data_IF_783980020301
#
_entry.id   IF_783980020301
#
_cell.length_a   1.000
_cell.length_b   1.000
_cell.length_c   1.000
_cell.angle_alpha   90.00
_cell.angle_beta   90.00
_cell.angle_gamma   90.00
#
_symmetry.space_group_name_H-M   'P 1'
#
loop_
_entity.id
_entity.type
_entity.pdbx_description
1 polymer ?
#
# COMPACT_ATOMS: atom_id res chain seq x y z
N UNK A 1 57.03 40.33 -94.25
CA UNK A 1 55.29 40.58 -95.06
C UNK A 1 54.86 40.12 -94.07
N UNK A 2 54.73 38.93 -93.37
CA UNK A 2 53.72 37.97 -92.49
C UNK A 2 53.69 38.42 -91.31
N UNK A 3 54.69 39.23 -90.89
CA UNK A 3 54.86 40.07 -89.27
C UNK A 3 53.79 41.13 -89.54
N UNK A 4 53.79 41.82 -90.88
CA UNK A 4 52.61 42.95 -90.89
C UNK A 4 51.59 42.89 -91.06
N UNK A 5 51.34 41.34 -91.03
CA UNK A 5 49.76 41.12 -91.47
C UNK A 5 49.40 40.74 -89.75
N UNK A 6 50.08 40.35 -89.37
CA UNK A 6 49.66 39.90 -87.68
C UNK A 6 49.76 41.24 -87.19
N UNK A 7 50.64 42.06 -87.30
CA UNK A 7 50.55 42.99 -86.49
C UNK A 7 49.57 44.36 -87.20
N UNK A 8 48.75 44.00 -88.30
CA UNK A 8 47.38 44.68 -88.97
C UNK A 8 45.81 44.07 -88.71
N UNK A 9 46.43 42.68 -87.92
CA UNK A 9 45.19 41.85 -87.67
C UNK A 9 45.11 42.49 -86.28
N UNK A 10 45.77 42.16 -85.56
CA UNK A 10 46.04 42.89 -84.39
C UNK A 10 45.73 44.57 -84.27
N UNK A 11 46.19 45.18 -85.08
CA UNK A 11 45.63 46.90 -85.22
C UNK A 11 44.04 46.65 -85.23
N UNK A 12 43.46 45.66 -86.11
CA UNK A 12 42.04 45.87 -86.57
C UNK A 12 41.08 45.33 -85.41
N UNK A 13 41.42 43.85 -84.57
CA UNK A 13 40.87 44.04 -83.18
C UNK A 13 40.72 44.94 -82.37
N UNK A 14 42.20 45.52 -82.22
CA UNK A 14 42.37 46.80 -81.22
C UNK A 14 41.37 48.25 -81.68
N UNK A 15 40.86 48.78 -83.29
CA UNK A 15 40.42 49.04 -84.06
C UNK A 15 38.76 48.98 -83.89
N UNK A 16 38.60 47.39 -83.78
CA UNK A 16 36.97 47.37 -83.62
C UNK A 16 36.81 47.52 -81.88
N UNK A 17 37.61 47.17 -81.07
CA UNK A 17 37.31 47.77 -79.77
C UNK A 17 37.17 49.04 -79.37
N UNK A 18 37.95 49.58 -79.66
CA UNK A 18 38.30 51.06 -79.59
C UNK A 18 37.39 52.34 -80.42
N UNK A 19 36.83 51.87 -81.66
CA UNK A 19 35.98 52.24 -82.53
C UNK A 19 36.74 53.28 -82.74
N UNK A 20 37.81 53.07 -83.06
CA UNK A 20 39.02 54.37 -84.25
C UNK A 20 39.23 53.92 -85.10
N UNK A 21 38.85 54.52 -86.23
CA UNK A 21 39.21 54.43 -87.68
C UNK A 21 41.00 54.16 -88.07
N UNK A 22 41.00 52.89 -88.69
CA UNK A 22 42.17 52.47 -89.61
C UNK A 22 43.15 53.64 -90.59
N UNK A 23 44.11 53.62 -90.29
CA UNK A 23 45.17 54.38 -92.08
C UNK A 23 44.39 53.71 -93.22
N UNK A 24 44.23 54.52 -94.09
CA UNK A 24 44.12 54.60 -95.55
C UNK A 24 45.16 53.13 -96.19
N UNK A 25 46.16 52.81 -95.46
CA UNK A 25 47.44 52.09 -96.19
C UNK A 25 46.90 50.91 -95.48
N UNK A 26 46.50 50.89 -94.08
CA UNK A 26 45.58 49.35 -93.76
C UNK A 26 44.91 48.90 -94.14
N UNK A 27 43.90 49.72 -94.27
CA UNK A 27 42.87 49.49 -95.47
C UNK A 27 42.81 48.77 -96.71
N UNK A 28 43.64 49.20 -97.32
CA UNK A 28 43.90 48.64 -99.04
C UNK A 28 44.58 47.88 -98.67
N UNK A 29 45.61 47.22 -97.62
CA UNK A 29 45.95 45.95 -97.12
C UNK A 29 45.06 44.73 -96.70
N UNK A 30 44.44 45.30 -95.94
CA UNK A 30 43.14 44.43 -95.78
C UNK A 30 41.87 44.10 -96.78
N UNK A 31 41.45 44.90 -97.50
CA UNK A 31 41.20 44.75 -99.05
C UNK A 31 41.67 43.61 -99.96
N UNK A 32 42.42 43.86 -99.62
CA UNK A 32 43.74 42.70 -100.67
C UNK A 32 43.60 41.51 -99.75
N UNK A 33 43.55 41.24 -98.75
CA UNK A 33 43.32 40.05 -97.92
C UNK A 33 41.86 39.42 -97.80
N UNK A 34 41.50 40.29 -97.99
CA UNK A 34 39.56 39.95 -98.24
C UNK A 34 39.39 38.75 -99.54
N UNK A 35 40.58 39.03 -100.76
CA UNK A 35 40.16 38.45 -101.76
C UNK A 35 40.90 37.15 -102.11
N UNK A 36 41.71 36.50 -101.01
CA UNK A 36 42.71 35.61 -100.82
C UNK A 36 41.77 34.82 -100.07
N UNK A 37 41.73 33.71 -100.44
CA UNK A 37 40.42 32.21 -99.93
C UNK A 37 41.09 31.81 -98.60
N UNK A 38 42.50 32.37 -98.29
CA UNK A 38 43.42 32.15 -97.41
C UNK A 38 43.14 33.01 -96.24
N UNK A 39 43.65 33.66 -96.67
CA UNK A 39 43.20 35.36 -95.46
C UNK A 39 41.71 35.35 -95.07
N UNK A 40 40.67 35.42 -96.04
CA UNK A 40 39.27 35.16 -95.47
C UNK A 40 38.82 34.31 -94.81
N UNK A 41 39.48 33.05 -94.55
CA UNK A 41 39.31 32.25 -93.81
C UNK A 41 39.93 32.15 -92.16
N UNK A 42 41.07 32.38 -92.14
CA UNK A 42 41.49 33.05 -91.10
C UNK A 42 41.45 34.16 -90.14
N UNK A 43 40.87 34.78 -91.14
CA UNK A 43 39.65 35.98 -90.72
C UNK A 43 38.91 35.43 -89.74
N UNK A 44 37.87 34.84 -90.91
CA UNK A 44 36.51 34.23 -90.14
C UNK A 44 36.87 33.66 -88.73
N UNK A 45 37.82 32.65 -88.82
CA UNK A 45 38.40 31.74 -87.83
C UNK A 45 38.86 33.06 -86.59
N UNK A 46 39.99 34.03 -86.84
CA UNK A 46 39.80 34.89 -85.79
C UNK A 46 38.74 34.91 -85.18
N UNK A 47 37.78 35.57 -85.97
CA UNK A 47 36.47 36.37 -85.49
C UNK A 47 35.61 35.47 -84.72
N UNK A 48 35.53 34.36 -85.57
CA UNK A 48 34.67 33.78 -84.69
C UNK A 48 35.18 33.08 -83.16
N UNK A 49 36.33 32.42 -83.16
CA UNK A 49 37.21 32.65 -81.82
C UNK A 49 37.22 33.68 -81.07
N UNK A 50 37.14 34.89 -81.52
CA UNK A 50 37.34 36.27 -80.79
C UNK A 50 35.54 36.20 -80.15
N UNK A 51 34.29 35.99 -80.88
CA UNK A 51 33.46 35.86 -80.44
C UNK A 51 33.26 35.08 -79.40
N UNK A 52 33.43 34.28 -79.72
CA UNK A 52 33.48 32.85 -78.64
C UNK A 52 34.64 33.20 -77.13
N UNK A 53 35.73 33.97 -77.65
CA UNK A 53 36.14 34.28 -76.74
C UNK A 53 35.69 35.83 -75.39
N UNK A 54 34.82 36.73 -76.49
CA UNK A 54 34.01 37.33 -75.82
C UNK A 54 33.13 37.13 -74.95
N UNK A 55 32.16 36.39 -75.70
CA UNK A 55 31.02 35.25 -74.53
C UNK A 55 31.47 34.86 -73.69
N UNK A 56 32.77 33.99 -73.87
CA UNK A 56 33.16 33.44 -72.00
C UNK A 56 33.48 34.16 -71.33
N UNK A 57 34.32 35.39 -71.85
CA UNK A 57 34.62 35.96 -70.94
C UNK A 57 33.18 36.87 -70.48
N UNK A 58 32.09 37.12 -70.84
CA UNK A 58 31.14 37.67 -70.50
C UNK A 58 30.74 36.41 -69.09
N UNK A 59 30.66 35.30 -69.86
CA UNK A 59 30.47 33.76 -68.40
C UNK A 59 31.03 34.05 -67.66
N UNK A 60 32.59 34.19 -67.57
CA UNK A 60 33.41 33.97 -66.58
C UNK A 60 33.22 35.61 -65.79
N UNK A 61 32.94 36.67 -65.86
CA UNK A 61 32.38 37.64 -65.38
C UNK A 61 31.04 37.44 -64.57
N UNK A 62 29.96 36.99 -65.06
CA UNK A 62 29.20 35.90 -64.43
C UNK A 62 28.81 35.36 -63.61
N UNK A 63 30.21 34.05 -64.08
CA UNK A 63 30.76 33.10 -62.39
C UNK A 63 31.07 33.44 -61.59
N UNK A 64 32.09 34.98 -62.24
CA UNK A 64 32.83 35.58 -60.45
C UNK A 64 31.67 36.62 -59.70
N UNK A 65 30.82 37.00 -60.60
CA UNK A 65 29.81 37.63 -60.04
C UNK A 65 28.88 36.73 -59.38
N UNK A 66 28.44 35.66 -59.56
CA UNK A 66 28.26 34.64 -58.76
C UNK A 66 28.79 34.08 -57.85
N UNK A 67 30.05 33.64 -57.73
CA UNK A 67 30.91 33.55 -57.22
C UNK A 67 30.84 33.87 -55.64
N UNK A 68 31.23 35.50 -56.02
CA UNK A 68 31.20 36.64 -55.03
C UNK A 68 29.94 36.35 -54.43
N UNK A 69 28.60 36.83 -54.82
CA UNK A 69 27.42 36.08 -54.19
C UNK A 69 27.23 34.98 -53.66
N UNK A 70 27.38 34.22 -53.85
CA UNK A 70 27.65 32.64 -53.12
C UNK A 70 28.42 33.08 -52.07
N UNK A 71 29.39 33.48 -52.19
CA UNK A 71 30.70 33.35 -51.58
C UNK A 71 30.01 34.42 -49.78
N UNK A 72 29.63 35.92 -49.98
CA UNK A 72 29.22 36.73 -49.15
C UNK A 72 27.80 36.58 -48.90
N UNK A 73 26.56 34.89 -49.45
CA UNK A 73 25.46 33.98 -49.03
C UNK A 73 25.97 33.20 -48.17
N UNK A 74 27.08 32.64 -48.58
CA UNK A 74 27.61 31.28 -47.80
C UNK A 74 28.55 32.22 -46.17
N UNK A 75 29.55 33.02 -46.37
CA UNK A 75 29.43 33.84 -44.84
C UNK A 75 28.66 34.44 -43.81
N UNK A 76 27.57 34.63 -44.66
CA UNK A 76 26.51 35.40 -44.15
C UNK A 76 25.22 34.58 -43.12
N UNK A 77 25.32 33.29 -43.97
CA UNK A 77 24.48 31.91 -43.15
C UNK A 77 25.29 31.19 -42.41
N UNK A 78 26.88 31.18 -42.51
CA UNK A 78 27.64 30.58 -41.30
C UNK A 78 27.92 31.81 -40.32
N UNK A 79 27.37 33.05 -40.50
CA UNK A 79 27.58 33.75 -39.50
C UNK A 79 25.80 33.54 -38.41
N UNK A 80 24.88 33.77 -39.63
CA UNK A 80 23.41 33.34 -38.84
C UNK A 80 23.40 31.84 -38.44
N UNK A 81 23.81 30.80 -38.43
CA UNK A 81 23.65 29.54 -38.44
C UNK A 81 24.89 29.75 -37.23
N UNK A 82 25.61 30.24 -37.07
CA UNK A 82 26.20 30.86 -35.82
C UNK A 82 25.75 31.36 -34.13
N UNK A 83 24.79 32.12 -34.85
CA UNK A 83 24.03 33.20 -34.09
C UNK A 83 23.00 32.17 -33.25
N UNK A 84 22.64 31.30 -34.31
CA UNK A 84 20.95 30.95 -34.00
C UNK A 84 21.45 29.57 -33.26
N UNK A 85 22.68 28.75 -33.76
CA UNK A 85 23.47 27.55 -32.58
C UNK A 85 23.72 27.93 -31.28
N UNK A 86 24.41 29.41 -31.11
CA UNK A 86 24.45 30.09 -29.46
C UNK A 86 22.89 30.09 -29.04
N UNK A 87 21.99 30.62 -29.51
CA UNK A 87 20.98 30.95 -28.48
C UNK A 87 20.26 29.42 -28.62
N UNK A 88 20.53 28.68 -29.41
CA UNK A 88 20.22 27.20 -29.19
C UNK A 88 20.60 26.60 -28.39
N UNK A 89 22.02 26.94 -27.91
CA UNK A 89 22.79 26.02 -27.05
C UNK A 89 22.60 26.46 -25.71
N UNK A 90 22.18 27.52 -25.25
CA UNK A 90 21.56 28.51 -24.52
C UNK A 90 20.02 28.11 -23.49
N UNK A 91 19.42 28.01 -24.83
CA UNK A 91 18.20 28.03 -24.11
C UNK A 91 18.19 26.23 -23.80
N UNK A 92 18.69 25.70 -24.71
CA UNK A 92 19.30 23.90 -24.26
C UNK A 92 19.91 23.82 -22.75
N UNK A 93 20.46 24.97 -22.19
CA UNK A 93 21.55 24.45 -21.21
C UNK A 93 20.58 25.14 -20.22
N UNK A 94 19.49 26.25 -20.45
CA UNK A 94 18.16 26.49 -19.21
C UNK A 94 17.08 25.32 -19.09
N UNK A 95 17.14 24.80 -20.53
CA UNK A 95 16.32 23.38 -20.14
C UNK A 95 16.43 22.34 -19.35
N UNK A 96 18.02 22.20 -19.23
CA UNK A 96 18.59 20.90 -18.86
C UNK A 96 19.10 21.35 -17.42
N UNK A 97 18.80 22.67 -16.87
CA UNK A 97 18.93 22.72 -15.83
C UNK A 97 17.80 22.74 -14.20
N UNK A 98 16.75 23.15 -15.69
CA UNK A 98 15.23 23.39 -15.18
C UNK A 98 15.09 21.77 -14.71
N UNK A 99 15.21 20.84 -15.93
CA UNK A 99 14.55 19.25 -15.64
C UNK A 99 15.59 18.85 -14.75
N UNK A 100 16.58 19.04 -14.39
CA UNK A 100 17.52 18.27 -13.57
C UNK A 100 16.91 18.60 -12.20
N UNK A 101 16.65 20.07 -11.75
CA UNK A 101 15.95 20.28 -10.93
C UNK A 101 15.04 20.04 -10.41
N UNK A 102 13.67 19.88 -11.39
CA UNK A 102 12.49 19.13 -11.57
C UNK A 102 12.33 18.02 -11.05
N UNK A 103 13.78 17.02 -11.74
CA UNK A 103 13.98 15.49 -11.45
C UNK A 103 14.09 15.84 -10.04
N UNK A 104 15.18 16.72 -9.51
CA UNK A 104 15.68 16.04 -7.94
C UNK A 104 14.70 16.50 -7.40
N UNK A 105 13.72 17.43 -7.30
CA UNK A 105 12.52 17.52 -6.50
C UNK A 105 11.70 16.45 -6.98
N UNK A 106 11.47 15.76 -7.67
CA UNK A 106 10.34 14.99 -7.65
C UNK A 106 10.87 13.48 -7.16
N UNK A 107 12.18 13.38 -7.16
CA UNK A 107 12.78 12.13 -6.22
C UNK A 107 12.59 12.28 -5.12
N UNK A 108 12.93 13.92 -4.28
CA UNK A 108 12.95 13.67 -3.07
C UNK A 108 11.27 13.58 -2.55
N UNK A 109 10.62 14.01 -3.61
CA UNK A 109 8.80 14.16 -3.03
C UNK A 109 8.53 12.21 -2.94
N UNK A 110 9.19 11.72 -4.20
CA UNK A 110 8.77 9.82 -4.22
C UNK A 110 9.30 9.35 -2.69
N UNK A 111 10.73 9.94 -2.40
CA UNK A 111 11.32 9.02 -1.52
C UNK A 111 10.75 9.69 -0.33
N UNK A 112 10.29 10.82 -0.11
CA UNK A 112 9.57 11.43 1.16
C UNK A 112 8.45 10.56 1.74
N UNK A 113 7.48 10.50 0.45
CA UNK A 113 6.16 9.37 0.25
C UNK A 113 6.18 8.22 0.78
N UNK A 114 7.70 7.62 0.34
CA UNK A 114 7.91 6.39 0.71
C UNK A 114 8.44 6.50 2.22
N UNK A 115 8.96 7.46 2.80
CA UNK A 115 9.54 7.00 3.94
C UNK A 115 8.11 7.36 4.98
N UNK A 116 7.27 8.31 4.94
CA UNK A 116 5.86 8.37 5.38
C UNK A 116 4.91 7.35 5.48
N UNK A 117 4.90 6.60 4.41
CA UNK A 117 4.31 5.09 4.13
C UNK A 117 4.68 4.24 5.44
N UNK A 118 5.99 4.06 5.66
CA UNK A 118 6.42 3.37 6.21
C UNK A 118 6.44 3.56 8.05
N UNK A 119 6.16 4.64 8.09
CA UNK A 119 5.69 5.35 9.50
C UNK A 119 4.24 5.01 9.92
N UNK A 120 3.61 5.00 8.94
CA UNK A 120 2.58 4.64 9.08
C UNK A 120 2.22 3.21 9.20
N UNK A 121 2.37 2.29 8.19
CA UNK A 121 2.99 1.11 8.45
C UNK A 121 2.97 0.55 9.93
N UNK A 122 4.54 1.15 10.86
CA UNK A 122 4.78 1.38 11.94
C UNK A 122 3.55 1.61 13.07
N UNK A 123 2.80 2.44 12.66
CA UNK A 123 1.64 3.00 13.63
C UNK A 123 0.77 1.90 13.92
N UNK A 124 0.17 0.99 12.38
CA UNK A 124 -0.64 0.80 11.83
C UNK A 124 0.01 -1.00 12.75
N UNK A 125 1.23 -1.61 12.50
CA UNK A 125 1.54 -2.60 13.49
C UNK A 125 1.85 -2.60 14.95
N UNK A 126 1.63 -1.57 15.61
CA UNK A 126 1.45 -0.97 16.96
C UNK A 126 -0.21 -1.17 17.37
N UNK A 127 -0.97 -0.84 16.36
CA UNK A 127 -2.47 -1.10 16.90
C UNK A 127 -2.57 -1.98 16.36
N UNK A 128 -1.87 -2.95 15.98
CA UNK A 128 -2.37 -4.44 15.28
C UNK A 128 -2.15 -5.08 16.94
N UNK A 129 -0.50 -4.72 17.42
CA UNK A 129 -0.16 -5.56 18.77
C UNK A 129 -1.63 -4.85 19.98
N UNK A 130 -1.50 -3.87 19.97
CA UNK A 130 -2.51 -3.19 20.81
C UNK A 130 -3.95 -3.75 21.55
N UNK A 131 -4.30 -4.56 19.53
CA UNK A 131 -5.90 -4.81 19.57
C UNK A 131 -5.72 -6.45 20.05
N UNK A 132 -4.64 -7.15 19.76
CA UNK A 132 -4.41 -8.56 20.25
C UNK A 132 -4.07 -8.74 21.52
N UNK A 133 -3.74 -7.71 22.18
CA UNK A 133 -3.58 -7.99 23.41
C UNK A 133 -4.86 -7.60 24.41
N UNK A 134 -5.60 -6.61 23.91
CA UNK A 134 -6.94 -6.64 24.55
C UNK A 134 -8.14 -8.03 24.25
N UNK A 135 -7.27 -8.27 22.91
CA UNK A 135 -9.07 -9.33 22.77
C UNK A 135 -8.35 -10.74 23.43
N UNK A 136 -7.08 -10.69 24.30
CA UNK A 136 -6.45 -11.72 24.80
C UNK A 136 -6.88 -11.80 26.47
N UNK A 137 -7.44 -10.36 26.72
CA UNK A 137 -8.02 -9.90 27.84
C UNK A 137 -9.13 -10.18 28.41
N UNK A 138 -10.26 -9.79 26.77
CA UNK A 138 -11.08 -9.78 26.63
C UNK A 138 -11.51 -11.69 26.53
N UNK A 139 -10.64 -12.53 26.25
CA UNK A 139 -11.29 -14.06 26.27
C UNK A 139 -10.98 -14.56 27.74
N UNK A 140 -10.12 -13.57 28.56
CA UNK A 140 -9.61 -14.06 30.00
C UNK A 140 -10.80 -13.54 30.56
N UNK A 141 -11.37 -12.71 30.71
CA UNK A 141 -12.70 -12.52 31.72
C UNK A 141 -13.74 -13.12 31.00
N UNK A 142 -14.29 -13.62 29.81
CA UNK A 142 -15.09 -14.36 29.02
C UNK A 142 -15.25 -15.73 29.38
N UNK A 143 -13.39 -16.27 29.63
CA UNK A 143 -13.76 -17.60 30.57
C UNK A 143 -13.53 -17.24 32.08
N UNK A 144 -13.48 -16.75 33.06
CA UNK A 144 -13.80 -16.32 34.25
C UNK A 144 -14.82 -16.27 34.11
N UNK A 145 -15.73 -15.56 33.41
CA UNK A 145 -17.33 -15.25 33.56
C UNK A 145 -17.95 -16.69 33.22
N UNK A 146 -17.40 -17.42 32.86
CA UNK A 146 -17.79 -19.49 32.55
C UNK A 146 -17.56 -19.91 33.98
N UNK A 147 -16.01 -19.58 34.28
CA UNK A 147 -16.03 -20.12 35.37
C UNK A 147 -16.88 -20.30 36.46
N UNK A 148 -17.47 -18.96 36.78
CA UNK A 148 -18.61 -17.96 37.95
C UNK A 148 -19.75 -18.66 37.72
N UNK A 149 -20.27 -18.93 36.60
CA UNK A 149 -21.43 -19.89 36.13
C UNK A 149 -21.42 -21.02 36.53
N UNK A 150 -20.12 -22.04 36.47
CA UNK A 150 -19.86 -23.38 36.73
C UNK A 150 -19.84 -23.94 38.49
N UNK A 151 -19.00 -22.47 38.60
CA UNK A 151 -18.88 -22.62 40.67
C UNK A 151 -20.61 -22.17 40.68
N UNK A 152 -21.06 -21.09 40.93
CA UNK A 152 -22.66 -21.23 41.04
C UNK A 152 -23.67 -22.19 40.75
N UNK A 153 -23.15 -23.20 39.61
CA UNK A 153 -24.62 -24.03 39.17
C UNK A 153 -23.75 -25.29 40.58
N UNK A 154 -22.64 -25.80 40.67
CA UNK A 154 -22.07 -26.28 41.50
C UNK A 154 -22.19 -26.10 43.10
N UNK A 155 -22.62 -24.78 43.73
CA UNK A 155 -23.30 -24.27 44.50
C UNK A 155 -24.83 -24.63 45.06
N UNK A 156 -25.19 -23.91 43.72
CA UNK A 156 -26.60 -24.66 43.97
C UNK A 156 -27.19 -25.98 44.66
N UNK A 157 -26.60 -26.58 43.18
CA UNK A 157 -26.67 -28.10 43.77
C UNK A 157 -26.07 -28.78 45.23
N UNK A 158 -25.41 -28.21 45.58
CA UNK A 158 -24.66 -28.73 46.83
C UNK A 158 -26.03 -28.41 47.95
N UNK A 159 -26.36 -26.92 47.95
CA UNK A 159 -27.41 -26.02 48.34
C UNK A 159 -28.59 -27.05 48.59
N UNK A 160 -29.27 -27.10 47.72
CA UNK A 160 -30.13 -27.96 47.17
C UNK A 160 -30.05 -29.49 48.09
N UNK A 161 -29.05 -29.97 47.67
CA UNK A 161 -28.97 -31.48 48.69
C UNK A 161 -28.87 -30.70 50.04
N UNK A 162 -28.17 -30.34 50.85
CA UNK A 162 -27.85 -29.78 52.20
C UNK A 162 -29.53 -29.51 52.63
N UNK A 163 -30.62 -28.88 51.50
CA UNK A 163 -31.60 -28.16 52.33
C UNK A 163 -33.10 -29.13 52.12
N UNK A 164 -32.37 -30.54 51.31
CA UNK A 164 -33.29 -31.61 51.38
C UNK A 164 -32.94 -32.47 52.54
N UNK A 165 -31.55 -32.51 53.00
CA UNK A 165 -30.98 -33.22 54.01
C UNK A 165 -31.88 -32.75 55.27
N UNK A 166 -31.51 -31.73 55.53
CA UNK A 166 -32.19 -31.15 56.32
C UNK A 166 -33.38 -31.14 56.74
N UNK A 167 -34.15 -30.87 55.84
CA UNK A 167 -36.02 -31.20 55.72
C UNK A 167 -36.08 -32.50 56.46
N UNK A 168 -35.28 -33.13 55.51
CA UNK A 168 -35.72 -35.15 55.87
C UNK A 168 -34.64 -35.12 57.71
N UNK A 169 -34.24 -34.86 58.13
CA UNK A 169 -33.86 -34.98 59.24
C UNK A 169 -34.70 -34.62 60.28
N UNK A 170 -35.11 -32.95 60.19
CA UNK A 170 -36.07 -32.55 60.93
C UNK A 170 -37.14 -33.12 60.66
N UNK A 171 -37.76 -33.94 59.70
CA UNK A 171 -39.29 -34.64 59.49
C UNK A 171 -39.21 -36.09 60.44
N UNK A 172 -37.81 -36.46 60.13
CA UNK A 172 -37.47 -37.81 61.11
C UNK A 172 -37.38 -37.83 62.43
N UNK A 173 -37.26 -36.28 62.95
CA UNK A 173 -36.87 -35.57 64.39
C UNK A 173 -38.28 -35.74 64.92
N UNK A 174 -38.84 -34.88 64.11
CA UNK A 174 -40.49 -34.58 64.59
C UNK A 174 -41.51 -35.94 64.66
N UNK A 175 -40.93 -36.82 63.88
CA UNK A 175 -41.98 -38.13 64.12
C UNK A 175 -41.30 -38.51 65.03
N UNK A 176 -40.28 -38.70 65.30
CA UNK A 176 -39.85 -39.68 66.39
C UNK A 176 -40.22 -38.96 67.89
N UNK A 177 -40.19 -37.97 67.86
CA UNK A 177 -40.80 -37.01 69.30
C UNK A 177 -41.86 -37.46 69.45
N UNK A 178 -42.62 -37.47 68.39
CA UNK A 178 -44.36 -37.50 68.39
C UNK A 178 -44.56 -39.05 69.05
N UNK A 179 -44.23 -40.14 68.36
CA UNK A 179 -44.36 -41.21 68.95
C UNK A 179 -43.68 -41.95 70.21
N UNK A 180 -42.34 -41.11 70.52
CA UNK A 180 -42.28 -41.61 72.09
C UNK A 180 -43.11 -41.15 73.37
N UNK A 181 -43.64 -39.67 72.54
CA UNK A 181 -44.76 -39.05 73.60
C UNK A 181 -46.04 -39.51 73.66
N UNK A 182 -46.45 -40.42 72.51
CA UNK A 182 -47.84 -41.12 72.18
C UNK A 182 -48.08 -42.76 73.14
N UNK A 183 -46.19 -43.06 73.10
CA UNK A 183 -46.09 -44.09 74.15
C UNK A 183 -45.70 -44.09 76.06
N UNK A 184 -46.16 -42.62 76.11
CA UNK A 184 -45.59 -41.80 77.82
C UNK A 184 -46.56 -42.00 78.72
N UNK A 185 -47.38 -42.28 79.84
CA UNK A 185 -48.42 -42.65 79.70
C UNK A 185 -48.57 -40.86 80.44
N UNK A 186 -49.74 -40.19 80.55
CA UNK A 186 -50.18 -38.69 80.81
C UNK A 186 -50.22 -38.51 82.44
N UNK A 187 -50.14 -39.66 83.00
CA UNK A 187 -49.78 -40.03 84.75
C UNK A 187 -48.34 -39.80 85.27
N UNK A 188 -48.56 -38.86 86.40
CA UNK A 188 -47.38 -37.96 86.70
C UNK A 188 -46.49 -39.38 87.81
N UNK A 189 -46.31 -40.96 87.42
CA UNK A 189 -45.83 -42.00 87.57
C UNK A 189 -44.68 -42.77 87.33
N UNK A 190 -43.77 -42.51 87.62
CA UNK A 190 -42.21 -42.46 86.55
C UNK A 190 -42.26 -44.02 86.40
N UNK A 191 -43.25 -44.93 85.86
CA UNK A 191 -43.37 -46.45 85.55
C UNK A 191 -44.34 -46.20 85.49
N UNK A 192 -44.98 -47.06 83.64
CA UNK A 192 -46.33 -47.58 83.26
C UNK A 192 -45.90 -48.84 82.40
N UNK A 193 -46.75 -49.46 82.99
CA UNK A 193 -46.74 -50.96 82.45
C UNK A 193 -47.64 -50.80 80.79
N UNK A 194 -47.09 -51.15 79.63
CA UNK A 194 -47.82 -51.81 78.55
C UNK A 194 -48.64 -52.17 78.55
N UNK A 195 -50.10 -51.97 78.73
CA UNK A 195 -51.55 -52.79 78.68
C UNK A 195 -52.30 -52.07 78.81
N UNK A 196 -52.54 -52.00 77.44
CA UNK A 196 -54.42 -51.37 76.75
C UNK A 196 -54.59 -49.97 77.73
N UNK A 197 -54.14 -48.73 77.76
CA UNK A 197 -54.91 -47.49 77.49
C UNK A 197 -55.95 -47.67 76.74
N UNK A 198 -57.14 -47.90 77.75
CA UNK A 198 -58.35 -47.02 77.17
C UNK A 198 -58.73 -45.19 77.62
N UNK A 199 -58.55 -44.57 76.54
CA UNK A 199 -58.86 -42.89 76.87
C UNK A 199 -60.53 -42.91 76.92
N UNK A 200 -60.96 -41.93 78.07
CA UNK A 200 -62.17 -41.85 78.35
C UNK A 200 -62.42 -40.81 77.27
N UNK A 201 -61.99 -40.47 76.24
CA UNK A 201 -62.50 -39.55 75.39
C UNK A 201 -61.60 -40.07 73.96
N UNK A 202 -63.06 -40.37 73.36
CA UNK A 202 -62.62 -41.46 71.76
C UNK A 202 -62.93 -40.30 71.11
N UNK A 203 -61.43 -39.93 70.49
CA UNK A 203 -61.02 -38.90 69.11
C UNK A 203 -59.37 -39.93 69.14
N UNK A 204 -59.44 -40.43 68.20
CA UNK A 204 -57.90 -41.75 67.99
C UNK A 204 -57.56 -42.69 68.81
N UNK A 205 -58.19 -43.88 68.66
CA UNK A 205 -57.60 -44.69 69.31
C UNK A 205 -56.56 -45.61 68.29
N UNK A 206 -55.35 -45.23 69.10
CA UNK A 206 -53.71 -46.09 68.21
C UNK A 206 -53.69 -47.06 69.26
N UNK A 207 -53.81 -48.60 69.25
CA UNK A 207 -53.29 -49.50 69.86
C UNK A 207 -51.74 -49.41 69.98
N UNK A 208 -51.35 -49.54 71.53
CA UNK A 208 -49.73 -49.85 71.23
C UNK A 208 -48.86 -50.43 70.80
N UNK A 209 -49.65 -51.49 70.05
CA UNK A 209 -49.02 -52.13 68.83
C UNK A 209 -48.82 -51.47 67.98
N UNK A 210 -49.76 -50.90 67.46
CA UNK A 210 -49.66 -49.96 66.10
C UNK A 210 -48.62 -49.26 66.19
N UNK A 211 -48.56 -48.29 67.02
CA UNK A 211 -47.76 -47.28 67.89
C UNK A 211 -45.61 -47.75 67.63
N UNK A 212 -45.77 -49.28 68.02
CA UNK A 212 -44.54 -50.11 68.14
C UNK A 212 -44.18 -50.44 66.52
N UNK A 213 -45.17 -50.71 65.62
CA UNK A 213 -44.86 -50.80 64.55
C UNK A 213 -44.57 -49.77 64.34
N UNK A 214 -45.32 -48.77 63.71
CA UNK A 214 -44.75 -47.26 63.42
C UNK A 214 -43.62 -47.06 63.48
N UNK A 215 -42.94 -47.10 65.15
CA UNK A 215 -41.60 -46.80 65.65
C UNK A 215 -40.46 -48.21 64.73
N UNK A 216 -41.15 -48.91 64.63
CA UNK A 216 -40.16 -50.03 63.49
C UNK A 216 -39.79 -49.45 62.36
N UNK A 217 -41.26 -49.36 61.57
CA UNK A 217 -41.07 -49.00 60.27
C UNK A 217 -40.25 -47.06 59.55
N UNK A 218 -39.84 -46.23 61.22
CA UNK A 218 -39.03 -45.25 61.39
C UNK A 218 -37.97 -45.84 61.05
N UNK A 219 -37.56 -46.61 62.25
CA UNK A 219 -36.08 -47.55 62.32
C UNK A 219 -35.70 -47.43 60.70
N UNK A 220 -36.49 -48.27 59.76
CA UNK A 220 -36.13 -48.66 58.31
C UNK A 220 -35.75 -47.41 57.91
N UNK A 221 -37.02 -46.35 57.43
CA UNK A 221 -36.94 -45.63 56.94
C UNK A 221 -35.63 -44.17 57.67
N UNK A 222 -35.13 -44.29 58.69
CA UNK A 222 -34.28 -44.05 58.87
C UNK A 222 -32.86 -44.57 58.55
N UNK A 223 -33.01 -45.39 58.64
CA UNK A 223 -32.02 -46.60 57.90
C UNK A 223 -31.11 -46.22 56.41
N UNK A 224 -32.64 -45.88 55.62
CA UNK A 224 -32.81 -45.98 54.45
C UNK A 224 -32.03 -44.11 54.31
N UNK A 225 -32.69 -43.53 54.73
CA UNK A 225 -32.83 -42.08 54.62
C UNK A 225 -31.74 -41.52 54.97
N UNK A 226 -31.11 -41.60 56.22
CA UNK A 226 -29.80 -40.89 56.89
C UNK A 226 -28.76 -42.24 56.55
N UNK A 227 -28.32 -42.59 55.76
CA UNK A 227 -27.27 -43.69 55.71
C UNK A 227 -25.58 -43.19 55.81
N UNK A 228 -25.67 -41.69 55.25
CA UNK A 228 -24.60 -40.71 55.38
C UNK A 228 -24.79 -40.16 56.55
N UNK A 229 -25.46 -40.11 57.37
CA UNK A 229 -25.71 -39.27 59.01
C UNK A 229 -25.45 -40.40 60.25
N UNK A 230 -24.68 -41.13 60.35
CA UNK A 230 -24.51 -41.73 61.34
C UNK A 230 -24.60 -41.50 62.38
N UNK A 231 -24.37 -40.41 63.43
CA UNK A 231 -24.94 -39.46 64.42
C UNK A 231 -26.22 -39.78 64.73
N UNK A 232 -26.98 -39.36 63.25
CA UNK A 232 -28.37 -39.32 63.83
C UNK A 232 -29.34 -40.40 63.36
N UNK A 233 -28.54 -41.35 62.69
CA UNK A 233 -29.16 -42.55 62.56
C UNK A 233 -28.70 -43.35 64.13
N UNK A 234 -27.65 -43.20 64.44
CA UNK A 234 -27.25 -44.04 65.89
C UNK A 234 -28.21 -43.31 67.16
N UNK A 235 -29.11 -42.09 66.97
CA UNK A 235 -29.61 -41.70 67.81
C UNK A 235 -31.00 -42.10 67.59
N UNK A 236 -31.80 -42.61 66.46
CA UNK A 236 -32.93 -42.88 66.11
C UNK A 236 -32.81 -44.14 66.34
N UNK A 237 -31.44 -44.99 66.67
CA UNK A 237 -31.80 -46.86 66.76
C UNK A 237 -31.62 -46.68 67.64
N UNK A 238 -31.13 -46.14 69.03
CA UNK A 238 -31.02 -46.15 70.35
C UNK A 238 -32.55 -46.29 70.52
N UNK A 239 -32.46 -45.10 70.19
CA UNK A 239 -34.40 -44.63 71.05
C UNK A 239 -35.42 -46.05 70.54
N UNK A 240 -35.36 -46.23 69.48
CA UNK A 240 -36.40 -47.78 68.99
C UNK A 240 -36.08 -48.28 69.52
N UNK A 241 -34.86 -48.94 70.20
CA UNK A 241 -34.40 -49.48 71.20
C UNK A 241 -35.00 -49.73 72.28
N UNK A 242 -34.50 -48.36 72.66
CA UNK A 242 -35.06 -48.47 74.22
C UNK A 242 -36.92 -48.40 74.54
N UNK A 243 -37.91 -48.05 73.29
CA UNK A 243 -39.17 -48.04 73.12
C UNK A 243 -39.40 -49.69 72.66
N UNK A 244 -38.69 -50.01 71.78
CA UNK A 244 -39.27 -51.34 71.69
C UNK A 244 -38.86 -52.77 72.89
N UNK A 245 -37.46 -53.00 73.39
CA UNK A 245 -36.74 -53.36 74.52
C UNK A 245 -37.35 -54.44 75.72
N UNK A 246 -38.86 -53.43 76.14
CA UNK A 246 -39.59 -53.89 77.42
C UNK A 246 -40.92 -53.67 76.97
N UNK A 247 -41.68 -54.99 76.52
CA UNK A 247 -42.90 -54.93 76.88
C UNK A 247 -44.11 -54.88 77.62
N UNK A 248 -43.10 -54.29 79.16
CA UNK A 248 -43.55 -54.15 80.05
C UNK A 248 -43.61 -52.91 80.58
N UNK A 249 -42.24 -52.60 80.44
CA UNK A 249 -42.16 -50.88 81.61
C UNK A 249 -41.24 -49.77 80.57
N UNK A 250 -41.75 -48.40 80.35
CA UNK A 250 -41.44 -47.64 79.55
C UNK A 250 -40.84 -46.63 81.20
N UNK A 251 -39.43 -46.52 81.26
CA UNK A 251 -38.42 -45.82 81.79
C UNK A 251 -38.42 -44.15 81.17
N UNK A 252 -39.75 -43.71 82.16
CA UNK A 252 -40.20 -41.98 82.10
C UNK A 252 -38.97 -40.78 81.53
N UNK A 253 -37.85 -40.90 82.65
CA UNK A 253 -36.95 -40.25 82.81
C UNK A 253 -35.56 -40.38 81.56
N UNK A 254 -35.25 -41.86 81.41
CA UNK A 254 -35.04 -41.68 79.75
C UNK A 254 -35.47 -41.42 79.13
N UNK A 255 -36.76 -41.73 78.87
CA UNK A 255 -37.65 -40.92 77.79
C UNK A 255 -37.61 -39.58 77.52
N UNK A 256 -37.87 -38.75 78.65
CA UNK A 256 -38.53 -37.42 78.70
C UNK A 256 -36.67 -36.86 78.28
N UNK A 257 -35.80 -37.85 78.59
CA UNK A 257 -34.48 -36.99 78.45
C UNK A 257 -33.67 -37.41 76.77
N UNK A 258 -34.50 -38.74 76.53
CA UNK A 258 -34.44 -38.53 74.70
C UNK A 258 -35.21 -37.66 73.74
N UNK A 259 -36.47 -37.41 74.38
CA UNK A 259 -37.05 -35.96 73.51
C UNK A 259 -36.48 -34.64 73.69
N UNK A 260 -35.88 -34.83 75.02
CA UNK A 260 -35.32 -33.00 75.37
C UNK A 260 -34.29 -33.18 74.16
N UNK A 261 -33.22 -34.29 73.82
CA UNK A 261 -31.87 -34.12 72.93
C UNK A 261 -32.82 -34.11 71.38
N UNK A 262 -33.88 -34.89 71.44
CA UNK A 262 -34.48 -34.84 69.84
C UNK A 262 -34.89 -33.15 69.58
N UNK A 263 -34.83 -32.58 70.72
CA UNK A 263 -35.59 -31.20 70.69
C UNK A 263 -34.63 -30.42 70.40
N UNK A 264 -33.06 -30.58 71.02
CA UNK A 264 -32.16 -30.10 71.02
C UNK A 264 -31.63 -30.07 69.72
N UNK A 265 -31.46 -31.09 68.96
CA UNK A 265 -31.00 -31.60 67.46
C UNK A 265 -32.13 -30.44 66.77
N UNK A 266 -33.16 -30.72 67.04
CA UNK A 266 -34.19 -30.04 66.09
C UNK A 266 -34.02 -28.45 65.84
N UNK A 267 -33.99 -28.08 67.26
CA UNK A 267 -33.34 -26.59 66.98
C UNK A 267 -31.98 -26.62 66.54
N UNK A 268 -31.32 -27.24 66.36
CA UNK A 268 -29.71 -26.75 66.09
C UNK A 268 -29.97 -27.26 64.84
N UNK A 269 -30.88 -27.92 63.84
CA UNK A 269 -30.66 -28.11 62.68
C UNK A 269 -32.22 -26.92 62.13
N UNK A 270 -32.43 -27.20 62.43
CA UNK A 270 -33.41 -25.80 61.88
C UNK A 270 -32.83 -24.48 62.10
N UNK A 271 -31.76 -23.94 63.11
CA UNK A 271 -30.99 -22.67 63.42
C UNK A 271 -30.14 -23.02 62.14
N UNK A 272 -29.28 -24.12 61.90
CA UNK A 272 -28.64 -24.35 60.60
C UNK A 272 -28.99 -23.78 59.37
N UNK A 273 -29.75 -24.37 59.27
CA UNK A 273 -30.70 -24.47 58.12
C UNK A 273 -31.11 -22.91 57.52
N UNK A 274 -31.52 -22.17 58.61
CA UNK A 274 -31.79 -20.57 58.39
C UNK A 274 -30.85 -20.01 57.92
N UNK A 275 -29.40 -20.08 58.74
CA UNK A 275 -28.35 -19.97 58.05
C UNK A 275 -27.55 -19.24 57.11
N UNK A 276 -28.44 -21.18 56.50
CA UNK A 276 -27.43 -22.21 55.19
C UNK A 276 -28.37 -20.42 54.27
N UNK A 277 -29.72 -20.61 54.23
CA UNK A 277 -30.97 -19.88 53.73
C UNK A 277 -30.21 -18.32 53.12
N UNK A 278 -29.82 -17.72 54.53
CA UNK A 278 -28.98 -16.62 54.41
C UNK A 278 -27.98 -16.49 53.58
N UNK A 279 -27.08 -17.63 54.01
CA UNK A 279 -25.88 -17.61 53.05
C UNK A 279 -25.59 -17.72 51.90
N UNK A 280 -26.62 -18.74 51.48
CA UNK A 280 -27.30 -18.93 49.96
C UNK A 280 -28.06 -17.49 49.15
N UNK A 281 -28.56 -16.64 49.37
CA UNK A 281 -29.37 -15.68 49.11
C UNK A 281 -27.69 -14.43 49.56
N UNK A 282 -26.82 -14.41 50.31
CA UNK A 282 -25.80 -13.81 49.98
C UNK A 282 -24.40 -14.20 49.12
N UNK A 283 -24.78 -15.31 48.85
CA UNK A 283 -23.93 -16.22 47.42
C UNK A 283 -24.09 -15.69 46.49
N UNK A 284 -25.67 -15.81 46.07
CA UNK A 284 -26.75 -15.06 44.81
C UNK A 284 -26.17 -13.57 44.62
N UNK A 285 -26.27 -12.62 45.40
CA UNK A 285 -25.99 -11.75 45.60
C UNK A 285 -24.60 -11.48 45.07
N UNK A 286 -23.44 -12.07 45.78
CA UNK A 286 -22.58 -12.04 45.34
C UNK A 286 -22.11 -12.21 43.99
N UNK A 287 -22.59 -13.45 43.63
CA UNK A 287 -21.89 -14.10 42.11
C UNK A 287 -22.80 -12.86 40.82
N UNK A 288 -24.02 -12.56 41.30
CA UNK A 288 -24.56 -11.50 40.49
C UNK A 288 -23.49 -9.86 40.25
N UNK A 289 -22.91 -9.46 41.05
CA UNK A 289 -22.21 -8.55 41.76
C UNK A 289 -21.05 -8.96 41.05
N UNK A 290 -20.16 -9.85 41.22
CA UNK A 290 -19.54 -10.15 40.37
C UNK A 290 -19.01 -10.44 39.08
N UNK A 291 -20.36 -10.92 38.44
CA UNK A 291 -20.89 -10.84 37.30
C UNK A 291 -21.14 -9.66 36.45
N UNK A 292 -21.71 -8.88 36.99
CA UNK A 292 -22.04 -7.07 36.56
C UNK A 292 -20.55 -6.24 36.78
N UNK A 293 -19.43 -6.89 37.68
CA UNK A 293 -18.07 -5.80 37.30
C UNK A 293 -18.01 -6.77 36.32
N UNK A 294 -17.42 -7.69 36.17
CA UNK A 294 -17.28 -8.67 34.77
C UNK A 294 -17.43 -8.08 33.31
N UNK A 295 -18.96 -8.23 33.45
CA UNK A 295 -19.50 -7.58 32.10
C UNK A 295 -19.45 -6.06 31.73
N UNK A 296 -18.95 -4.91 33.29
CA UNK A 296 -19.05 -3.72 33.02
C UNK A 296 -17.34 -3.62 32.51
N UNK A 297 -16.25 -4.66 32.77
CA UNK A 297 -14.81 -4.53 32.58
C UNK A 297 -14.89 -4.66 31.04
N UNK A 298 -15.69 -5.89 30.34
CA UNK A 298 -15.55 -6.51 29.11
C UNK A 298 -16.80 -5.38 28.42
N UNK A 299 -17.85 -4.40 28.81
CA UNK A 299 -17.82 -3.42 27.72
C UNK A 299 -17.35 -2.51 27.64
N UNK A 300 -16.35 -1.68 28.93
CA UNK A 300 -15.38 -1.15 28.53
C UNK A 300 -14.62 -1.53 28.11
N UNK A 301 -13.84 -2.65 27.82
CA UNK A 301 -12.61 -3.07 27.02
C UNK A 301 -13.07 -3.79 25.29
N UNK A 302 -14.75 -3.76 25.23
CA UNK A 302 -15.18 -3.69 23.79
C UNK A 302 -15.00 -2.42 23.34
N UNK A 303 -15.37 -1.42 23.66
CA UNK A 303 -15.46 0.40 23.55
C UNK A 303 -13.93 0.43 23.17
N UNK A 304 -13.09 0.11 23.94
CA UNK A 304 -11.22 0.42 23.57
C UNK A 304 -11.36 -0.39 22.24
N UNK A 305 -11.35 -1.41 22.37
CA UNK A 305 -11.18 -2.24 21.01
C UNK A 305 -11.85 -1.70 19.68
N UNK A 306 -13.18 -1.11 19.95
CA UNK A 306 -13.91 -0.65 18.71
C UNK A 306 -12.89 0.74 18.30
N UNK A 307 -13.03 1.59 19.44
CA UNK A 307 -11.61 3.03 19.04
C UNK A 307 -10.83 2.26 18.27
N UNK A 308 -9.83 1.27 19.12
CA UNK A 308 -8.32 0.92 18.49
C UNK A 308 -8.56 0.51 16.65
N UNK A 309 -9.60 0.09 16.61
CA UNK A 309 -9.88 -0.45 15.43
C UNK A 309 -10.12 0.68 14.28
N UNK A 310 -10.74 1.69 14.66
CA UNK A 310 -11.45 2.85 13.93
C UNK A 310 -10.17 2.96 13.74
N UNK A 311 -9.60 3.91 14.63
CA UNK A 311 -8.30 4.35 14.25
C UNK A 311 -7.20 3.79 13.39
N UNK A 312 -7.00 2.26 13.91
CA UNK A 312 -6.18 1.23 12.88
C UNK A 312 -6.92 2.06 11.11
N UNK A 313 -8.17 1.70 11.13
CA UNK A 313 -8.65 1.62 9.87
C UNK A 313 -8.61 2.71 9.13
N UNK A 314 -8.17 3.89 9.45
CA UNK A 314 -7.91 5.24 9.95
C UNK A 314 -6.51 5.35 9.26
N UNK A 315 -5.88 5.14 9.46
CA UNK A 315 -4.10 4.76 9.84
C UNK A 315 -3.93 4.30 8.23
N UNK A 316 -5.00 2.90 7.68
CA UNK A 316 -4.80 1.69 6.82
C UNK A 316 -5.26 2.70 5.52
N UNK A 317 -6.17 3.26 5.62
CA UNK A 317 -6.85 4.51 4.62
C UNK A 317 -5.92 5.93 4.25
N UNK A 318 -5.21 6.14 5.39
CA UNK A 318 -3.92 6.81 4.99
C UNK A 318 -2.52 6.59 4.03
N UNK A 319 -2.42 5.23 4.81
CA UNK A 319 -1.17 4.03 3.95
C UNK A 319 -1.78 4.00 2.58
N UNK A 320 -3.08 4.17 1.87
CA UNK A 320 -3.44 3.84 0.74
C UNK A 320 -3.29 4.81 -0.34
N UNK A 321 -3.92 5.93 0.78
CA UNK A 321 -4.08 7.44 -0.01
C UNK A 321 -1.88 7.45 -0.34
N UNK A 322 -1.55 7.58 0.59
CA UNK A 322 -0.12 7.72 -0.08
C UNK A 322 0.44 6.70 -0.86
N UNK A 323 0.13 5.61 -0.95
CA UNK A 323 0.66 4.74 -1.74
C UNK A 323 0.36 5.18 -2.73
N UNK A 324 -0.75 5.26 -3.38
CA UNK A 324 -1.17 6.07 -4.32
C UNK A 324 -0.80 7.25 -4.89
N UNK A 325 -0.14 8.72 -3.95
CA UNK A 325 0.49 9.34 -4.28
C UNK A 325 2.08 8.82 -4.54
N UNK A 326 2.76 8.17 -4.06
CA UNK A 326 3.79 7.61 -4.30
C UNK A 326 3.57 6.84 -5.54
N UNK A 327 2.77 6.53 -6.07
CA UNK A 327 2.54 5.51 -7.66
C UNK A 327 2.54 7.06 -8.68
N UNK A 328 1.54 8.04 -8.56
CA UNK A 328 1.54 9.19 -9.05
C UNK A 328 3.10 9.70 -9.41
N UNK A 329 3.90 9.67 -8.24
CA UNK A 329 5.24 10.58 -7.96
C UNK A 329 6.29 9.80 -8.82
N UNK A 330 6.03 8.22 -8.92
CA UNK A 330 6.88 7.30 -9.99
C UNK A 330 6.62 7.79 -10.94
N UNK A 331 5.19 7.89 -11.41
CA UNK A 331 5.17 7.63 -13.07
C UNK A 331 5.55 9.45 -13.15
N UNK A 332 5.36 10.75 -12.65
CA UNK A 332 5.98 12.20 -13.05
C UNK A 332 7.33 11.54 -12.95
N UNK A 333 7.98 10.84 -12.32
CA UNK A 333 9.54 11.11 -12.46
C UNK A 333 9.69 10.30 -13.28
N UNK A 334 9.39 9.69 -13.84
CA UNK A 334 9.40 8.52 -15.00
C UNK A 334 9.33 9.18 -16.31
N UNK A 335 8.37 10.40 -16.40
CA UNK A 335 7.92 10.60 -17.13
C UNK A 335 8.95 12.35 -17.61
N UNK A 336 9.82 12.91 -16.41
CA UNK A 336 10.70 13.63 -16.53
C UNK A 336 11.98 13.37 -16.88
N UNK A 337 12.15 11.76 -16.68
CA UNK A 337 13.44 10.97 -16.78
C UNK A 337 13.31 11.06 -17.99
N UNK A 338 12.46 10.50 -18.70
CA UNK A 338 11.90 10.41 -20.67
C UNK A 338 11.83 12.36 -21.28
N UNK A 339 11.34 12.73 -20.69
CA UNK A 339 11.45 13.91 -21.26
C UNK A 339 12.70 14.36 -21.46
N UNK A 340 13.97 14.66 -20.14
CA UNK A 340 15.14 14.44 -20.08
C UNK A 340 16.09 13.74 -20.83
N UNK A 341 15.79 12.82 -21.46
CA UNK A 341 17.01 12.01 -22.17
C UNK A 341 16.10 12.83 -23.91
N UNK A 342 14.89 12.67 -23.75
CA UNK A 342 14.28 13.44 -25.26
C UNK A 342 14.92 14.75 -26.16
N UNK A 343 15.07 15.77 -24.69
CA UNK A 343 15.81 16.68 -24.66
C UNK A 343 17.66 16.33 -25.30
N UNK A 344 17.93 15.45 -24.67
CA UNK A 344 19.47 14.76 -24.91
C UNK A 344 19.43 14.80 -26.45
N UNK A 345 18.82 14.03 -27.11
CA UNK A 345 18.39 13.56 -28.07
C UNK A 345 18.39 14.93 -28.84
N UNK A 346 17.13 15.46 -28.74
CA UNK A 346 17.14 16.35 -29.83
C UNK A 346 18.39 17.50 -30.08
N UNK A 347 19.28 17.56 -29.00
CA UNK A 347 20.78 18.36 -29.05
C UNK A 347 21.41 17.44 -29.97
N UNK A 348 21.16 16.34 -30.03
CA UNK A 348 22.37 15.67 -30.72
C UNK A 348 21.90 15.93 -32.66
N UNK A 349 20.32 15.50 -32.50
CA UNK A 349 20.05 15.98 -33.90
C UNK A 349 20.12 17.36 -34.59
N UNK A 350 19.92 18.16 -33.42
CA UNK A 350 20.04 19.70 -34.06
C UNK A 350 21.77 19.45 -34.43
N UNK A 351 22.75 19.21 -34.20
CA UNK A 351 23.85 18.78 -34.46
C UNK A 351 24.73 18.25 -35.64
N UNK A 352 23.59 17.42 -36.45
CA UNK A 352 23.79 16.98 -37.05
C UNK A 352 23.35 17.61 -38.43
N UNK A 353 21.89 18.04 -38.35
CA UNK A 353 21.58 18.72 -39.14
C UNK A 353 22.49 20.16 -39.82
N UNK A 354 23.35 20.68 -38.73
CA UNK A 354 24.23 22.05 -39.14
C UNK A 354 25.09 21.31 -39.66
N UNK A 355 25.60 20.27 -39.18
CA UNK A 355 26.69 19.79 -40.00
C UNK A 355 26.74 19.01 -41.38
N UNK A 356 25.49 18.72 -41.80
CA UNK A 356 25.23 18.45 -43.15
C UNK A 356 24.87 19.35 -43.78
N UNK A 357 24.40 20.84 -43.59
CA UNK A 357 23.98 22.02 -44.26
C UNK A 357 25.14 22.71 -44.46
N UNK A 358 26.26 22.91 -44.03
CA UNK A 358 27.76 23.32 -43.96
C UNK A 358 28.43 22.44 -44.70
N UNK A 359 28.02 20.80 -44.84
CA UNK A 359 29.09 20.01 -45.73
C UNK A 359 28.45 20.25 -47.00
N UNK A 360 27.26 20.46 -47.58
CA UNK A 360 26.66 20.60 -48.51
C UNK A 360 26.85 22.07 -49.47
N UNK A 361 26.98 23.18 -48.77
CA UNK A 361 27.47 24.03 -49.29
C UNK A 361 28.80 24.40 -49.05
N UNK A 362 30.01 23.46 -48.73
CA UNK A 362 30.93 23.70 -49.09
C UNK A 362 31.38 22.44 -50.51
N UNK A 363 30.24 21.54 -50.60
CA UNK A 363 30.59 21.01 -52.16
C UNK A 363 30.04 22.01 -52.92
N UNK A 364 28.94 22.35 -53.07
CA UNK A 364 28.52 23.87 -54.03
C UNK A 364 29.91 24.64 -54.12
N UNK A 365 30.70 25.35 -53.27
CA UNK A 365 31.55 26.29 -53.58
C UNK A 365 32.93 25.57 -53.87
N UNK A 366 33.28 24.08 -53.81
CA UNK A 366 33.98 23.59 -54.19
C UNK A 366 33.57 23.25 -55.98
N UNK A 367 32.71 22.75 -56.15
CA UNK A 367 31.92 22.43 -57.78
C UNK A 367 31.93 24.06 -58.45
N UNK A 368 31.85 24.94 -58.26
CA UNK A 368 31.80 26.25 -58.53
C UNK A 368 33.39 26.46 -59.24
N UNK A 369 34.11 26.81 -58.19
CA UNK A 369 35.59 27.17 -58.28
C UNK A 369 36.48 26.27 -59.53
N UNK A 370 35.76 24.67 -58.86
CA UNK A 370 35.64 24.03 -60.51
C UNK A 370 35.35 24.01 -61.33
N UNK A 371 34.31 24.80 -62.15
CA UNK A 371 33.44 25.36 -62.84
C UNK A 371 34.60 26.68 -63.17
N UNK A 372 34.96 27.43 -62.73
CA UNK A 372 36.17 28.29 -62.81
C UNK A 372 37.18 28.14 -63.60
N UNK A 373 37.92 27.29 -62.65
CA UNK A 373 38.88 26.82 -63.19
C UNK A 373 39.14 25.87 -64.70
N UNK A 374 37.93 25.20 -64.86
CA UNK A 374 38.04 24.83 -66.59
C UNK A 374 38.06 25.93 -67.32
N UNK A 375 36.77 26.74 -66.90
CA UNK A 375 37.00 28.06 -68.47
C UNK A 375 38.12 28.38 -68.18
N UNK A 376 38.98 28.66 -67.22
CA UNK A 376 40.30 29.58 -67.44
C UNK A 376 41.31 28.37 -68.02
N UNK A 377 41.24 27.12 -67.45
CA UNK A 377 41.82 26.66 -68.73
C UNK A 377 41.39 26.30 -69.89
N UNK A 378 40.50 26.69 -70.02
CA UNK A 378 39.59 27.25 -71.29
C UNK A 378 40.18 28.12 -72.23
N UNK A 379 39.82 29.07 -71.90
CA UNK A 379 41.06 30.55 -72.09
C UNK A 379 42.28 30.31 -72.24
N UNK A 380 43.09 29.81 -71.38
CA UNK A 380 44.34 29.48 -71.95
C UNK A 380 44.63 28.67 -73.31
N UNK A 381 43.59 27.76 -73.24
CA UNK A 381 43.58 26.66 -74.40
C UNK A 381 43.33 27.65 -76.16
N UNK A 382 42.45 28.20 -75.75
CA UNK A 382 42.76 29.73 -77.05
C UNK A 382 43.56 30.50 -76.52
N UNK A 383 43.79 30.78 -76.00
CA UNK A 383 45.25 31.70 -76.32
C UNK A 383 46.40 30.91 -76.54
N UNK A 384 46.98 29.97 -76.12
CA UNK A 384 47.85 28.92 -76.35
C UNK A 384 47.59 28.94 -77.90
N UNK A 385 46.38 28.55 -78.39
CA UNK A 385 45.75 28.01 -80.06
C UNK A 385 45.97 29.15 -80.46
N UNK A 386 45.98 30.34 -80.53
CA UNK A 386 45.91 32.00 -81.06
C UNK A 386 47.63 32.01 -81.18
N UNK A 387 48.54 31.68 -79.88
CA UNK A 387 49.55 31.95 -79.79
C UNK A 387 50.14 31.14 -81.09
N UNK A 388 50.16 29.82 -81.27
CA UNK A 388 50.33 29.00 -81.89
C UNK A 388 50.20 29.22 -83.30
N UNK A 389 49.05 29.50 -83.54
CA UNK A 389 48.44 30.21 -85.23
C UNK A 389 48.97 31.13 -85.34
N UNK A 390 49.58 31.93 -84.56
CA UNK A 390 50.58 33.44 -84.56
C UNK A 390 52.64 32.80 -84.91
N UNK A 391 52.31 31.66 -84.26
CA UNK A 391 53.97 31.44 -83.93
C UNK A 391 53.72 30.74 -85.49
N UNK A 392 52.96 29.57 -85.44
CA UNK A 392 53.08 28.96 -87.34
C UNK A 392 53.10 29.90 -88.48
N UNK A 393 52.14 30.89 -88.44
CA UNK A 393 52.30 31.71 -89.48
C UNK A 393 53.60 32.45 -89.37
N UNK A 394 54.64 32.65 -88.71
CA UNK A 394 56.20 33.00 -88.28
C UNK A 394 56.99 31.86 -88.74
N UNK A 395 56.67 30.93 -88.19
CA UNK A 395 57.48 29.22 -88.53
C UNK A 395 57.60 29.05 -89.32
N UNK A 396 56.57 29.03 -90.76
CA UNK A 396 56.51 28.42 -92.10
C UNK A 396 56.80 29.79 -93.31
N UNK A 397 58.13 30.49 -92.69
CA UNK A 397 59.27 31.15 -93.32
C UNK A 397 60.10 30.25 -94.40
#
# INVERSE_FOLDING_TARGET
>A
MKLCIVFLVICLVISQKENTELSQEDQTLLDSMFKDKFGLNVLNDIQSEYRKDSERKEQLVRIESLLNTIERQIAQDEQDDLEQLTKDQELYNQQLESLKEKIAEAQYDYSSIGATIRLLEDESNRYDTQINEKENIVNEYESTLTQLEEIRQHENAYFEITRDDSFAICSLIKRARYLIRELLPRSPRNVAFVQQYTYEDNSHQFSSSDVLQQMRDLQVEAQETLQNNEPFLKIINEFVTVSTQTEAVIDTTRANAIINLLQQLYDQVDSTNRVQLTAEDDRENLHQRVKDQINGELDYLNLQLSILQDEQDGVEAHIIAAQMDQKDGEQRLANLKQSFQDLQKCKEDSKVNYGVRSKERKEQLKLLRKAREVLLNEFDAVRCYIEDILNRSVSQN
#
